data_IF_281521560367
#
_entry.id   IF_281521560367
#
_cell.length_a   1.000
_cell.length_b   1.000
_cell.length_c   1.000
_cell.angle_alpha   90.00
_cell.angle_beta   90.00
_cell.angle_gamma   90.00
#
_symmetry.space_group_name_H-M   'P 1'
#
loop_
_entity.id
_entity.type
_entity.pdbx_description
1 polymer ?
#
# COMPACT_ATOMS: atom_id res chain seq x y z
N UNK A 1 -50.30 42.91 36.64
CA UNK A 1 -49.57 43.97 36.97
C UNK A 1 -47.75 43.29 37.47
N UNK A 2 -46.80 43.82 37.60
CA UNK A 2 -46.12 44.68 36.40
C UNK A 2 -44.74 44.33 36.59
N UNK A 3 -43.96 44.64 35.62
CA UNK A 3 -42.55 45.15 35.30
C UNK A 3 -41.36 44.23 35.69
N UNK A 4 -40.47 44.02 35.00
CA UNK A 4 -39.74 44.24 33.90
C UNK A 4 -37.75 43.72 33.97
N UNK A 5 -37.65 43.54 32.58
CA UNK A 5 -36.53 44.26 32.04
C UNK A 5 -34.78 43.09 33.03
N UNK A 6 -33.95 42.52 32.21
CA UNK A 6 -33.09 42.73 31.31
C UNK A 6 -31.91 43.29 32.20
N UNK A 7 -30.62 42.37 32.23
CA UNK A 7 -29.25 42.57 31.81
C UNK A 7 -28.40 41.49 32.19
N UNK A 8 -27.95 40.76 31.44
CA UNK A 8 -26.62 41.18 30.71
C UNK A 8 -25.45 40.84 31.94
N UNK A 9 -24.59 39.68 31.48
CA UNK A 9 -22.75 39.50 31.56
C UNK A 9 -23.09 38.25 32.43
N UNK A 10 -21.93 37.71 31.92
CA UNK A 10 -21.48 35.73 32.81
C UNK A 10 -20.34 37.07 33.74
N UNK A 11 -20.53 36.13 35.06
CA UNK A 11 -19.16 35.69 35.70
C UNK A 11 -19.16 34.63 36.70
N UNK A 12 -18.43 33.84 36.16
CA UNK A 12 -18.40 32.82 36.80
C UNK A 12 -17.74 32.74 38.04
N UNK A 13 -18.46 33.07 39.31
CA UNK A 13 -17.62 33.12 40.65
C UNK A 13 -17.60 31.86 40.85
N UNK A 14 -16.04 31.25 41.12
CA UNK A 14 -15.38 30.18 41.70
C UNK A 14 -15.15 30.61 43.07
N UNK A 15 -15.28 30.10 43.98
CA UNK A 15 -15.21 30.29 45.48
C UNK A 15 -15.33 28.66 45.87
N UNK A 16 -14.65 27.83 46.40
CA UNK A 16 -13.20 27.76 47.27
C UNK A 16 -13.02 26.33 47.18
N UNK A 17 -11.47 26.30 47.30
CA UNK A 17 -11.01 25.00 48.60
C UNK A 17 -9.96 25.52 49.20
N UNK A 18 -10.08 25.37 50.46
CA UNK A 18 -9.43 26.20 51.39
C UNK A 18 -8.16 25.66 51.53
N UNK A 19 -7.27 26.67 51.73
CA UNK A 19 -6.36 26.59 52.86
C UNK A 19 -5.19 25.91 53.05
N UNK A 20 -3.66 26.54 52.25
CA UNK A 20 -2.38 26.39 52.62
C UNK A 20 -2.00 27.62 52.97
N UNK A 21 -0.84 27.94 54.25
CA UNK A 21 -0.76 29.14 54.63
C UNK A 21 0.29 29.46 53.63
N UNK A 22 0.43 30.87 53.05
CA UNK A 22 1.77 31.22 52.58
C UNK A 22 1.91 32.45 54.42
N UNK A 23 3.43 31.72 54.69
CA UNK A 23 3.87 33.14 55.88
C UNK A 23 4.76 33.72 54.66
N UNK A 24 4.95 35.36 54.73
CA UNK A 24 5.49 35.81 53.97
C UNK A 24 7.02 35.46 54.66
N UNK A 25 8.36 35.12 54.12
CA UNK A 25 9.80 35.44 54.86
C UNK A 25 10.48 36.14 54.12
N UNK A 26 10.82 37.65 54.50
CA UNK A 26 11.86 38.33 54.26
C UNK A 26 12.76 37.75 53.92
N UNK A 27 13.68 37.06 53.80
CA UNK A 27 15.07 36.32 53.81
C UNK A 27 16.31 37.89 53.12
N UNK A 28 16.49 38.33 54.06
CA UNK A 28 17.99 38.98 53.95
C UNK A 28 19.05 37.76 54.27
N UNK A 29 19.84 37.33 53.38
CA UNK A 29 20.42 36.87 54.05
C UNK A 29 21.93 37.82 53.70
N UNK A 30 22.42 38.00 55.14
CA UNK A 30 23.70 38.47 54.46
C UNK A 30 24.88 37.34 55.17
N UNK A 31 25.31 36.74 54.38
CA UNK A 31 26.59 36.52 54.27
C UNK A 31 27.27 35.94 52.73
N UNK A 32 28.70 36.81 52.69
CA UNK A 32 29.02 36.67 51.31
C UNK A 32 29.59 35.30 50.66
N UNK A 33 28.30 34.08 50.25
CA UNK A 33 29.30 32.83 49.26
C UNK A 33 28.17 33.00 48.02
N UNK A 34 28.44 33.28 46.80
CA UNK A 34 27.78 33.29 45.56
C UNK A 34 28.10 31.72 45.41
N UNK A 35 26.27 31.05 45.64
CA UNK A 35 25.70 29.74 45.56
C UNK A 35 24.53 29.93 45.15
N UNK A 36 24.21 29.56 43.90
CA UNK A 36 22.97 29.17 43.11
C UNK A 36 23.00 29.62 41.40
N UNK A 37 24.13 30.84 41.09
CA UNK A 37 23.83 30.78 39.51
C UNK A 37 24.51 29.75 38.26
N UNK A 38 25.61 28.94 39.13
CA UNK A 38 26.00 27.76 38.18
C UNK A 38 25.35 26.71 38.02
N UNK A 39 24.66 26.15 39.08
CA UNK A 39 23.59 24.86 39.04
C UNK A 39 22.33 24.92 38.05
N UNK A 40 21.89 26.29 38.01
CA UNK A 40 20.66 26.60 36.94
C UNK A 40 21.29 26.67 35.32
N UNK A 41 22.58 27.33 35.33
CA UNK A 41 22.81 27.08 33.51
C UNK A 41 23.34 25.61 33.44
N UNK A 42 24.17 25.10 34.58
CA UNK A 42 24.31 23.62 34.47
C UNK A 42 23.70 22.75 33.96
N UNK A 43 22.28 23.36 34.75
CA UNK A 43 20.96 21.88 34.34
C UNK A 43 20.53 22.59 33.05
N UNK A 44 20.71 23.96 32.27
CA UNK A 44 20.29 23.55 30.77
C UNK A 44 21.03 23.61 29.82
N UNK A 45 22.68 23.45 30.19
CA UNK A 45 23.56 23.05 29.08
C UNK A 45 23.46 21.53 29.10
N UNK A 46 23.18 20.55 30.12
CA UNK A 46 22.71 19.17 30.30
C UNK A 46 22.01 18.31 29.31
N UNK A 47 21.39 18.74 28.38
CA UNK A 47 20.87 18.02 27.72
C UNK A 47 20.89 18.33 25.87
N UNK A 48 21.81 18.62 25.36
CA UNK A 48 22.71 19.48 24.08
C UNK A 48 23.23 17.66 23.93
N UNK A 49 22.71 16.77 22.72
CA UNK A 49 23.82 15.94 22.25
C UNK A 49 25.14 16.51 21.84
N UNK A 50 25.97 15.83 21.89
CA UNK A 50 27.43 16.63 21.39
C UNK A 50 27.45 16.76 19.78
N UNK A 51 28.27 17.93 19.52
CA UNK A 51 28.00 18.47 18.38
C UNK A 51 28.69 16.89 17.34
N UNK A 52 29.47 16.50 17.47
CA UNK A 52 29.93 14.66 17.11
C UNK A 52 28.00 14.20 16.68
N UNK A 53 27.42 14.17 17.90
CA UNK A 53 25.88 13.38 17.28
C UNK A 53 25.22 14.26 16.41
N UNK A 54 25.31 15.74 16.13
CA UNK A 54 24.54 16.39 15.12
C UNK A 54 25.20 16.09 13.82
N UNK A 55 26.52 15.85 13.75
CA UNK A 55 27.19 15.99 12.46
C UNK A 55 27.11 14.48 12.35
N UNK A 56 26.79 12.81 12.94
CA UNK A 56 26.84 11.56 12.41
C UNK A 56 25.38 11.65 11.76
N UNK A 57 24.50 12.17 12.60
CA UNK A 57 23.23 12.44 12.21
C UNK A 57 22.66 13.18 10.96
N UNK A 58 23.81 14.01 10.73
CA UNK A 58 23.57 14.99 9.38
C UNK A 58 24.55 14.17 7.97
N UNK A 59 25.04 13.66 8.41
CA UNK A 59 26.16 12.52 7.54
C UNK A 59 25.56 11.34 7.32
N UNK A 60 24.46 11.10 8.05
CA UNK A 60 23.65 9.40 8.25
C UNK A 60 22.12 9.98 6.93
N UNK A 61 21.83 11.18 6.95
CA UNK A 61 20.99 11.99 6.49
C UNK A 61 21.01 12.24 4.65
N UNK A 62 22.79 12.86 4.54
CA UNK A 62 23.16 12.86 3.54
C UNK A 62 23.17 11.63 2.61
N UNK A 63 23.74 10.87 3.45
CA UNK A 63 24.20 9.58 3.03
C UNK A 63 22.96 8.55 2.39
N UNK A 64 22.02 8.69 3.02
CA UNK A 64 20.30 8.21 2.81
C UNK A 64 19.59 8.83 1.46
N UNK A 65 19.84 10.52 1.58
CA UNK A 65 19.47 11.05 0.29
C UNK A 65 20.37 10.92 -0.94
N UNK A 66 21.69 10.66 -0.63
CA UNK A 66 22.15 10.01 -1.88
C UNK A 66 22.15 8.68 -2.24
N UNK A 67 21.77 7.60 -1.44
CA UNK A 67 21.65 6.60 -1.95
C UNK A 67 19.92 6.36 -2.08
N UNK A 68 19.16 6.96 -2.20
CA UNK A 68 17.90 7.02 -2.51
C UNK A 68 17.87 7.91 -3.65
N UNK A 69 18.73 8.94 -4.13
CA UNK A 69 18.71 9.79 -5.18
C UNK A 69 19.60 8.51 -6.15
N UNK A 70 20.46 7.90 -5.71
CA UNK A 70 20.72 7.31 -7.26
C UNK A 70 19.93 6.06 -7.34
N UNK A 71 19.04 5.25 -6.30
CA UNK A 71 18.52 4.49 -6.57
C UNK A 71 17.04 4.70 -7.14
N UNK A 72 16.85 6.27 -7.26
CA UNK A 72 15.62 6.46 -8.01
C UNK A 72 16.16 7.04 -9.58
N UNK A 73 17.68 7.16 -9.58
CA UNK A 73 18.48 7.86 -10.89
C UNK A 73 19.09 6.72 -11.41
N UNK A 74 19.21 5.00 -10.94
CA UNK A 74 19.34 4.05 -11.58
C UNK A 74 17.97 3.11 -12.13
N UNK A 75 17.40 3.82 -12.02
CA UNK A 75 15.78 3.19 -12.92
C UNK A 75 16.26 3.04 -14.57
N UNK A 76 15.80 1.47 -14.90
CA UNK A 76 15.90 1.40 -16.69
C UNK A 76 15.31 3.00 -17.31
N UNK A 77 15.76 3.14 -18.72
CA UNK A 77 15.42 3.96 -19.40
C UNK A 77 13.77 4.20 -19.59
N UNK A 78 13.05 4.50 -19.94
CA UNK A 78 11.99 4.27 -20.00
C UNK A 78 11.79 4.02 -21.04
N UNK A 79 11.30 2.70 -21.80
CA UNK A 79 10.59 2.77 -22.94
C UNK A 79 9.40 3.23 -23.79
N UNK A 80 9.26 4.49 -24.50
CA UNK A 80 8.15 5.25 -24.59
C UNK A 80 7.38 5.16 -25.74
N UNK A 81 8.01 4.15 -26.61
CA UNK A 81 7.69 3.32 -27.66
C UNK A 81 8.60 2.52 -28.59
N UNK A 82 7.56 1.15 -28.38
CA UNK A 82 8.69 0.25 -29.39
C UNK A 82 7.69 0.01 -30.94
N UNK A 83 8.04 0.52 -31.46
CA UNK A 83 8.13 -0.10 -33.27
C UNK A 83 8.13 -1.21 -33.47
N UNK A 84 6.81 -1.83 -33.45
CA UNK A 84 6.48 -3.30 -33.73
C UNK A 84 7.44 -4.92 -33.54
N UNK A 85 8.69 -4.40 -32.66
CA UNK A 85 9.93 -4.95 -33.11
C UNK A 85 10.47 -5.25 -31.78
N UNK A 86 10.64 -4.90 -30.83
CA UNK A 86 10.99 -5.52 -29.26
C UNK A 86 9.73 -6.52 -28.49
N UNK A 87 9.39 -7.34 -29.83
CA UNK A 87 8.58 -8.32 -28.68
C UNK A 87 9.62 -9.16 -28.32
N UNK A 88 11.03 -9.77 -27.83
CA UNK A 88 11.86 -10.06 -27.10
C UNK A 88 11.83 -11.06 -26.25
N UNK A 89 10.81 -10.52 -25.14
CA UNK A 89 10.02 -10.87 -23.59
C UNK A 89 11.09 -10.21 -22.75
N UNK A 90 11.90 -9.10 -23.24
CA UNK A 90 13.17 -8.82 -21.67
C UNK A 90 12.72 -7.46 -21.62
N UNK A 91 11.90 -6.48 -22.54
CA UNK A 91 11.39 -4.92 -21.93
C UNK A 91 10.66 -4.92 -21.54
N UNK A 92 10.39 -4.33 -20.63
CA UNK A 92 9.06 -3.31 -20.19
C UNK A 92 8.44 -2.90 -21.01
N UNK A 93 7.26 -2.41 -21.21
CA UNK A 93 6.49 -1.04 -22.22
C UNK A 93 5.65 -0.61 -20.82
N UNK A 94 6.65 0.50 -20.96
CA UNK A 94 5.96 1.57 -20.19
C UNK A 94 4.50 2.56 -20.70
N UNK A 95 4.69 2.33 -21.89
CA UNK A 95 3.08 3.49 -22.51
C UNK A 95 2.06 1.91 -23.05
N UNK A 96 2.68 0.88 -22.69
CA UNK A 96 1.15 -0.20 -22.26
C UNK A 96 0.47 0.12 -21.19
N UNK A 97 1.62 0.06 -20.11
CA UNK A 97 0.89 0.10 -18.80
C UNK A 97 0.37 1.12 -18.33
N UNK A 98 0.63 2.08 -18.95
CA UNK A 98 -0.28 3.33 -18.97
C UNK A 98 -1.12 3.53 -19.49
N UNK A 99 -1.42 3.00 -20.95
CA UNK A 99 -2.79 2.86 -21.66
C UNK A 99 -3.90 1.96 -20.83
N UNK A 100 -3.05 0.71 -20.11
CA UNK A 100 -4.35 -0.08 -19.39
C UNK A 100 -4.40 0.84 -18.01
N UNK A 101 -3.42 1.11 -17.55
CA UNK A 101 -4.00 1.92 -16.38
C UNK A 101 -5.18 2.98 -16.87
N UNK A 102 -4.78 3.94 -17.30
CA UNK A 102 -6.21 4.74 -18.35
C UNK A 102 -7.29 4.14 -18.44
N UNK A 103 -7.22 2.49 -19.16
CA UNK A 103 -8.69 2.04 -19.39
C UNK A 103 -8.82 1.63 -18.10
N UNK A 104 -8.72 0.69 -16.92
CA UNK A 104 -8.71 0.22 -15.93
C UNK A 104 -9.53 1.24 -15.20
N UNK A 105 -8.98 3.09 -15.03
CA UNK A 105 -9.46 3.98 -14.06
C UNK A 105 -10.46 4.29 -14.75
N UNK A 106 -10.79 4.52 -16.29
CA UNK A 106 -12.09 4.84 -16.41
C UNK A 106 -13.02 4.43 -16.66
N UNK A 107 -13.23 3.13 -15.97
CA UNK A 107 -14.64 2.47 -15.64
C UNK A 107 -14.78 3.18 -14.35
N UNK A 108 -14.35 4.41 -13.21
CA UNK A 108 -14.72 4.95 -12.58
C UNK A 108 -14.08 3.97 -11.36
N UNK A 109 -14.64 4.70 -9.88
CA UNK A 109 -14.77 4.17 -8.61
C UNK A 109 -15.34 2.73 -8.76
N UNK A 110 -13.99 1.51 -8.21
CA UNK A 110 -14.59 0.19 -8.29
C UNK A 110 -14.61 -0.41 -6.87
N UNK A 111 -15.34 -0.05 -6.59
CA UNK A 111 -15.92 -0.65 -4.65
C UNK A 111 -16.33 -1.60 -4.71
N UNK A 112 -16.19 -2.30 -3.64
CA UNK A 112 -17.03 -3.55 -3.39
C UNK A 112 -18.17 -3.93 -3.63
N UNK A 113 -18.78 -4.63 -4.28
CA UNK A 113 -20.70 -4.53 -4.93
C UNK A 113 -20.71 -3.94 -5.63
N UNK A 114 -19.97 -2.59 -6.31
CA UNK A 114 -19.98 -2.12 -7.59
C UNK A 114 -20.23 -2.47 -8.45
N UNK A 115 -21.37 -2.44 -9.62
CA UNK A 115 -21.21 -3.32 -11.41
C UNK A 115 -19.23 -2.73 -11.62
N UNK A 116 -18.93 -1.62 -11.41
CA UNK A 116 -17.54 -1.45 -11.86
C UNK A 116 -17.04 -2.21 -11.38
N UNK A 117 -16.90 -2.72 -10.36
CA UNK A 117 -15.69 -3.71 -9.59
C UNK A 117 -16.70 -5.29 -9.84
N UNK A 118 -17.57 -5.73 -9.97
CA UNK A 118 -17.91 -7.02 -9.93
C UNK A 118 -18.10 -7.02 -11.51
N UNK A 119 -18.39 -6.56 -12.19
CA UNK A 119 -18.41 -6.72 -13.58
C UNK A 119 -17.60 -6.01 -14.67
N UNK A 120 -17.49 -5.05 -14.40
CA UNK A 120 -16.97 -4.12 -15.50
C UNK A 120 -14.78 -4.74 -15.54
N UNK A 121 -15.34 -4.22 -14.18
CA UNK A 121 -13.54 -4.74 -13.89
C UNK A 121 -12.44 -5.80 -13.89
N UNK A 122 -13.84 -6.64 -13.44
CA UNK A 122 -13.49 -8.25 -13.79
C UNK A 122 -13.53 -8.57 -15.24
N UNK A 123 -14.64 -7.98 -16.36
CA UNK A 123 -14.06 -8.48 -17.60
C UNK A 123 -12.95 -7.84 -18.14
N UNK A 124 -12.57 -6.89 -17.60
CA UNK A 124 -11.61 -6.09 -18.60
C UNK A 124 -10.38 -6.59 -18.15
N UNK A 125 -10.30 -7.24 -17.19
CA UNK A 125 -9.01 -8.03 -16.59
C UNK A 125 -9.35 -9.34 -17.62
N UNK A 126 -10.08 -10.08 -17.73
CA UNK A 126 -10.32 -11.06 -18.57
C UNK A 126 -9.88 -11.11 -19.90
N UNK A 127 -10.48 -9.95 -20.41
CA UNK A 127 -10.65 -9.63 -21.60
C UNK A 127 -8.80 -9.68 -22.14
N UNK A 128 -8.16 -8.42 -21.45
CA UNK A 128 -6.58 -8.42 -21.08
C UNK A 128 -5.83 -9.85 -21.02
N UNK A 129 -6.27 -10.29 -20.34
CA UNK A 129 -5.27 -12.01 -19.90
C UNK A 129 -5.91 -12.86 -21.18
N UNK A 130 -7.37 -12.85 -21.78
CA UNK A 130 -7.18 -13.79 -22.80
C UNK A 130 -6.39 -13.27 -24.09
N UNK A 131 -6.29 -11.54 -24.23
CA UNK A 131 -5.79 -11.06 -25.00
C UNK A 131 -4.38 -11.30 -25.15
N UNK A 132 -3.68 -11.72 -24.13
CA UNK A 132 -2.39 -12.08 -23.87
C UNK A 132 -2.27 -13.66 -24.08
N UNK A 133 -2.98 -13.97 -23.81
CA UNK A 133 -3.17 -15.58 -23.66
C UNK A 133 -3.22 -16.32 -24.78
N UNK A 134 -3.36 -15.76 -25.74
CA UNK A 134 -3.90 -16.46 -27.56
C UNK A 134 -2.90 -15.57 -28.12
N UNK A 135 -1.83 -14.99 -27.72
CA UNK A 135 -0.26 -14.24 -28.47
C UNK A 135 0.45 -15.06 -27.80
N UNK A 136 0.66 -15.55 -26.76
CA UNK A 136 1.71 -16.01 -25.70
C UNK A 136 2.49 -17.46 -26.78
N UNK A 137 3.89 -16.90 -27.16
CA UNK A 137 4.71 -18.19 -27.35
C UNK A 137 4.29 -19.43 -26.85
N UNK A 138 4.72 -20.68 -27.53
CA UNK A 138 4.22 -22.34 -27.00
C UNK A 138 5.30 -22.75 -26.13
N UNK A 139 6.82 -21.46 -26.22
CA UNK A 139 7.15 -22.08 -24.46
C UNK A 139 6.56 -21.73 -23.28
N UNK A 140 4.91 -21.33 -23.33
CA UNK A 140 4.47 -20.61 -22.40
C UNK A 140 2.89 -21.59 -22.34
N UNK A 141 2.20 -21.83 -21.24
CA UNK A 141 1.21 -22.03 -21.22
C UNK A 141 0.53 -21.31 -20.28
N UNK A 142 -0.73 -20.75 -20.33
CA UNK A 142 -1.39 -19.52 -19.73
C UNK A 142 -2.54 -20.36 -19.23
N UNK A 143 -2.83 -20.30 -17.61
CA UNK A 143 -4.30 -20.60 -17.14
C UNK A 143 -4.80 -19.53 -16.35
N UNK A 144 -6.03 -19.55 -16.72
CA UNK A 144 -7.29 -18.60 -15.91
C UNK A 144 -7.84 -19.05 -15.72
N UNK A 145 -8.15 -18.39 -14.21
CA UNK A 145 -9.40 -19.15 -13.15
C UNK A 145 -9.98 -17.75 -12.48
N UNK A 146 -10.96 -17.51 -12.47
CA UNK A 146 -12.05 -16.74 -11.64
C UNK A 146 -12.23 -16.99 -10.03
N UNK A 147 -12.17 -16.86 -8.99
CA UNK A 147 -12.24 -17.47 -7.56
C UNK A 147 -13.50 -16.32 -7.29
N UNK A 148 -14.31 -17.37 -6.07
CA UNK A 148 -15.55 -16.70 -5.88
C UNK A 148 -15.42 -16.98 -4.11
N UNK A 149 -14.16 -16.82 -3.14
CA UNK A 149 -14.62 -17.69 -2.13
C UNK A 149 -15.65 -16.74 -1.28
N UNK A 150 -15.78 -17.59 0.07
CA UNK A 150 -16.27 -16.75 1.20
C UNK A 150 -15.86 -17.10 2.57
N UNK A 151 -15.93 -16.19 3.05
CA UNK A 151 -15.51 -16.60 4.51
C UNK A 151 -15.92 -15.18 5.62
N UNK A 152 -14.99 -15.84 6.85
CA UNK A 152 -14.80 -14.23 7.88
C UNK A 152 -13.41 -14.98 8.41
N UNK A 153 -13.18 -13.14 8.92
CA UNK A 153 -11.53 -13.37 9.96
C UNK A 153 -12.16 -12.22 10.95
N UNK A 154 -11.46 -12.27 12.45
CA UNK A 154 -11.47 -11.96 13.53
C UNK A 154 -10.66 -10.73 13.42
N UNK A 155 -10.64 -9.57 13.57
CA UNK A 155 -9.37 -8.66 13.79
C UNK A 155 -9.59 -7.81 15.06
N UNK A 156 -8.88 -7.65 16.32
CA UNK A 156 -8.90 -7.45 17.23
C UNK A 156 -8.93 -5.84 17.80
N UNK A 157 -9.47 -4.83 16.29
CA UNK A 157 -9.48 -3.61 16.55
C UNK A 157 -10.99 -2.93 16.65
N UNK A 158 -10.72 -1.89 17.45
CA UNK A 158 -12.20 -1.35 17.67
C UNK A 158 -13.29 -2.04 18.57
N UNK A 159 -12.79 -2.74 19.64
CA UNK A 159 -13.34 -3.56 20.10
C UNK A 159 -13.90 -5.14 20.37
N UNK A 160 -13.22 -5.35 18.88
CA UNK A 160 -13.13 -6.70 18.10
C UNK A 160 -14.26 -6.52 16.87
N UNK A 161 -13.83 -6.53 15.52
CA UNK A 161 -14.12 -6.71 14.35
C UNK A 161 -14.58 -8.05 13.77
N UNK A 162 -15.61 -8.60 13.32
CA UNK A 162 -15.62 -10.15 12.42
C UNK A 162 -16.20 -9.32 11.50
N UNK A 163 -14.47 -9.47 10.25
CA UNK A 163 -14.94 -8.97 8.99
C UNK A 163 -15.66 -10.20 8.49
N UNK A 164 -16.95 -10.49 7.68
CA UNK A 164 -17.52 -11.23 6.51
C UNK A 164 -17.54 -11.46 5.33
N UNK A 165 -17.23 -11.61 4.36
CA UNK A 165 -17.39 -11.68 2.71
C UNK A 165 -18.01 -12.97 2.02
N UNK A 166 -18.94 -12.83 1.12
CA UNK A 166 -19.03 -13.60 0.38
C UNK A 166 -18.95 -13.23 -1.40
N UNK A 167 -18.67 -14.37 -1.84
CA UNK A 167 -18.47 -14.19 -3.50
C UNK A 167 -17.25 -13.25 -3.97
N UNK A 168 -16.93 -12.56 -3.39
CA UNK A 168 -16.02 -11.86 -3.41
C UNK A 168 -15.04 -11.82 -4.75
N UNK A 169 -14.46 -11.56 -5.47
CA UNK A 169 -14.54 -12.11 -7.48
C UNK A 169 -13.10 -11.56 -7.24
N UNK A 170 -11.91 -12.65 -7.95
CA UNK A 170 -10.34 -12.75 -7.77
C UNK A 170 -10.46 -13.08 -9.24
N UNK A 171 -9.18 -12.07 -10.01
CA UNK A 171 -9.04 -12.81 -11.12
C UNK A 171 -7.58 -13.62 -11.17
N UNK A 172 -7.17 -14.52 -11.39
CA UNK A 172 -6.03 -15.14 -11.59
C UNK A 172 -5.41 -15.56 -12.84
N UNK A 173 -4.12 -15.45 -13.01
CA UNK A 173 -3.23 -15.85 -14.05
C UNK A 173 -1.94 -16.41 -13.65
N UNK A 174 -1.88 -17.76 -14.33
CA UNK A 174 -0.67 -18.63 -14.08
C UNK A 174 0.55 -18.85 -15.47
N UNK A 175 1.23 -18.18 -14.78
CA UNK A 175 1.94 -18.41 -16.48
C UNK A 175 3.16 -19.71 -15.54
N UNK A 176 3.05 -20.46 -17.11
CA UNK A 176 3.83 -21.56 -16.41
C UNK A 176 4.83 -22.47 -17.81
N UNK A 177 5.82 -23.29 -17.50
CA UNK A 177 6.48 -23.69 -18.95
C UNK A 177 5.15 -24.69 -19.54
N UNK A 178 5.41 -24.78 -21.23
CA UNK A 178 4.40 -25.86 -21.82
C UNK A 178 5.43 -27.00 -21.41
N UNK A 179 6.36 -27.52 -21.37
CA UNK A 179 7.15 -28.46 -21.68
C UNK A 179 7.91 -28.77 -20.00
N UNK A 180 6.92 -28.68 -18.96
CA UNK A 180 7.80 -29.46 -17.77
C UNK A 180 6.83 -30.88 -17.39
N UNK A 181 7.63 -31.88 -17.16
CA UNK A 181 7.23 -33.23 -16.31
C UNK A 181 6.33 -32.97 -14.84
N UNK A 182 5.07 -33.45 -15.35
CA UNK A 182 4.56 -32.97 -13.85
C UNK A 182 5.11 -32.89 -12.30
N UNK A 183 6.40 -33.50 -11.96
CA UNK A 183 7.31 -33.18 -10.89
C UNK A 183 7.43 -31.98 -10.81
N UNK A 184 8.04 -31.20 -11.79
CA UNK A 184 8.63 -29.59 -11.68
C UNK A 184 7.75 -28.82 -11.66
N UNK A 185 6.40 -28.77 -12.11
CA UNK A 185 5.14 -28.08 -12.09
C UNK A 185 5.36 -27.53 -10.40
N UNK A 186 5.49 -28.32 -9.42
CA UNK A 186 4.96 -28.71 -8.02
C UNK A 186 6.08 -28.04 -6.79
N UNK A 187 7.13 -27.50 -7.27
CA UNK A 187 7.71 -26.84 -5.94
C UNK A 187 8.02 -25.99 -5.63
N UNK A 188 8.00 -24.74 -6.37
CA UNK A 188 7.90 -23.36 -6.23
C UNK A 188 7.32 -22.84 -7.32
N UNK A 189 6.33 -21.61 -7.04
CA UNK A 189 6.01 -20.84 -7.54
C UNK A 189 5.95 -19.50 -7.41
N UNK A 190 6.00 -18.22 -8.23
CA UNK A 190 6.12 -16.77 -7.28
C UNK A 190 4.71 -16.43 -7.57
N UNK A 191 4.18 -15.83 -6.58
CA UNK A 191 2.49 -15.08 -6.40
C UNK A 191 2.86 -13.82 -6.79
N UNK A 192 2.27 -12.47 -7.01
CA UNK A 192 2.47 -11.62 -7.42
C UNK A 192 1.14 -11.19 -7.27
N UNK A 193 0.51 -10.11 -6.44
CA UNK A 193 -0.53 -10.02 -5.89
C UNK A 193 -0.67 -8.22 -6.39
N UNK A 194 -1.97 -7.59 -6.56
CA UNK A 194 -2.59 -6.57 -6.84
C UNK A 194 -3.81 -6.43 -6.25
N UNK A 195 -4.74 -5.13 -5.89
CA UNK A 195 -5.78 -4.96 -5.85
C UNK A 195 -6.83 -4.34 -6.98
N UNK A 196 -7.70 -4.59 -7.56
CA UNK A 196 -7.98 -3.88 -8.65
C UNK A 196 -9.48 -2.70 -8.13
N UNK A 197 -10.38 -3.21 -6.81
CA UNK A 197 -11.34 -2.47 -6.35
C UNK A 197 -10.34 -0.93 -5.42
N UNK A 198 -11.14 -0.29 -5.40
CA UNK A 198 -10.89 1.16 -4.97
C UNK A 198 -11.98 1.75 -3.48
N UNK A 199 -11.21 2.14 -2.80
CA UNK A 199 -12.04 3.37 -1.69
C UNK A 199 -12.93 4.06 -1.97
N UNK A 200 -14.06 3.93 -1.44
CA UNK A 200 -15.63 4.22 -1.62
C UNK A 200 -15.03 5.93 -2.45
N UNK A 201 -15.18 6.49 -3.81
CA UNK A 201 -15.58 7.38 -3.92
C UNK A 201 -13.80 8.32 -4.92
N UNK A 202 -12.81 7.12 -4.41
CA UNK A 202 -11.38 7.34 -4.98
C UNK A 202 -11.99 6.41 -6.87
N UNK A 203 -10.65 6.92 -7.55
CA UNK A 203 -10.56 6.41 -9.19
C UNK A 203 -9.37 5.25 -8.64
N UNK A 204 -8.77 5.58 -7.70
CA UNK A 204 -7.95 4.51 -7.31
C UNK A 204 -6.48 4.28 -8.57
N UNK A 205 -6.18 5.30 -8.76
CA UNK A 205 -5.25 5.14 -9.91
C UNK A 205 -3.64 4.72 -9.36
N UNK A 206 -3.66 4.99 -7.63
CA UNK A 206 -2.08 4.31 -7.58
C UNK A 206 -2.88 3.59 -6.77
N UNK A 207 -4.10 3.25 -6.69
CA UNK A 207 -4.26 2.55 -5.36
C UNK A 207 -5.26 1.60 -5.65
N UNK A 208 -5.40 0.52 -6.47
CA UNK A 208 -3.92 0.03 -6.41
C UNK A 208 -3.91 -0.28 -8.35
N UNK A 209 -4.42 0.45 -8.91
CA UNK A 209 -4.76 -0.01 -10.23
C UNK A 209 -3.49 0.28 -11.16
N UNK A 210 -2.34 0.99 -10.71
CA UNK A 210 -1.13 1.36 -11.61
C UNK A 210 -0.41 0.03 -11.73
N UNK A 211 -0.43 -1.00 -10.33
CA UNK A 211 0.06 -2.09 -10.05
C UNK A 211 -0.83 -3.45 -10.99
N UNK A 212 -1.87 -3.17 -10.60
CA UNK A 212 -2.57 -4.02 -11.97
C UNK A 212 -2.52 -4.19 -13.44
N UNK A 213 -2.19 -2.68 -13.89
CA UNK A 213 -1.77 -1.91 -14.78
C UNK A 213 0.09 -2.91 -15.48
N UNK A 214 0.84 -2.74 -14.61
CA UNK A 214 1.90 -3.46 -14.25
C UNK A 214 2.17 -4.93 -14.46
N UNK A 215 1.54 -5.78 -13.54
CA UNK A 215 1.16 -6.87 -13.69
C UNK A 215 0.64 -7.37 -14.75
N UNK A 216 -0.19 -6.43 -15.73
CA UNK A 216 -0.87 -7.02 -17.06
C UNK A 216 0.21 -6.84 -17.80
N UNK A 217 1.37 -5.98 -17.71
CA UNK A 217 2.38 -5.91 -18.87
C UNK A 217 3.47 -7.01 -18.08
N UNK A 218 3.77 -7.08 -17.24
CA UNK A 218 4.62 -8.54 -17.10
C UNK A 218 4.75 -9.38 -17.77
N UNK A 219 3.18 -9.85 -17.19
CA UNK A 219 2.63 -11.29 -18.01
C UNK A 219 2.86 -11.17 -19.52
N UNK A 220 2.18 -10.14 -20.19
CA UNK A 220 2.28 -9.77 -21.90
C UNK A 220 3.71 -9.97 -21.87
N UNK A 221 5.05 -9.37 -21.24
CA UNK A 221 6.34 -9.42 -21.48
C UNK A 221 6.63 -11.19 -21.35
N UNK A 222 6.36 -11.67 -20.08
CA UNK A 222 7.08 -13.09 -20.08
C UNK A 222 6.55 -13.98 -20.56
N UNK A 223 5.30 -13.64 -21.47
CA UNK A 223 4.60 -14.30 -22.33
C UNK A 223 5.21 -14.65 -24.00
N UNK A 224 5.71 -13.55 -24.03
CA UNK A 224 6.77 -13.11 -25.51
C UNK A 224 8.56 -13.75 -25.10
N UNK A 225 8.40 -14.24 -23.86
CA UNK A 225 9.79 -14.89 -24.16
C UNK A 225 9.74 -16.17 -25.00
N UNK A 226 11.14 -16.39 -25.69
CA UNK A 226 11.36 -17.53 -26.62
C UNK A 226 11.53 -18.91 -25.46
N UNK A 227 12.38 -18.24 -24.58
CA UNK A 227 12.62 -19.53 -23.48
C UNK A 227 11.53 -19.54 -22.38
N UNK A 228 11.52 -20.84 -22.20
CA UNK A 228 10.63 -21.16 -21.10
C UNK A 228 10.81 -20.33 -19.48
N UNK A 229 9.87 -20.27 -19.22
CA UNK A 229 10.19 -19.65 -17.09
C UNK A 229 11.00 -21.27 -16.91
N UNK A 230 11.88 -20.59 -15.34
CA UNK A 230 12.22 -22.05 -14.74
C UNK A 230 10.72 -22.02 -13.76
N UNK A 231 10.33 -20.90 -13.00
CA UNK A 231 9.06 -21.09 -12.37
C UNK A 231 8.08 -20.69 -12.70
N UNK A 232 6.54 -21.22 -12.61
CA UNK A 232 5.74 -20.40 -12.56
C UNK A 232 5.71 -19.12 -11.73
N UNK A 233 5.11 -18.39 -12.26
CA UNK A 233 4.35 -17.15 -12.00
C UNK A 233 3.17 -16.59 -12.07
N UNK A 234 2.27 -16.66 -10.39
CA UNK A 234 1.02 -16.56 -10.34
C UNK A 234 0.81 -14.96 -10.29
N UNK A 235 -0.24 -14.55 -11.17
CA UNK A 235 -0.86 -13.18 -11.02
C UNK A 235 -1.96 -12.94 -10.49
N UNK A 236 -2.10 -12.38 -9.07
CA UNK A 236 -3.60 -12.31 -8.39
C UNK A 236 -4.16 -10.68 -8.73
N UNK A 237 -4.99 -10.93 -9.24
CA UNK A 237 -5.87 -9.33 -9.01
C UNK A 237 -6.95 -9.92 -7.86
N UNK A 238 -6.49 -8.94 -7.05
CA UNK A 238 -8.01 -9.11 -5.70
C UNK A 238 -8.99 -8.22 -5.83
N UNK A 239 -10.23 -8.11 -5.59
CA UNK A 239 -11.46 -7.47 -5.87
C UNK A 239 -12.50 -6.95 -4.64
N UNK A 240 -11.48 -6.89 -3.34
CA UNK A 240 -11.89 -6.52 -2.19
C UNK A 240 -10.26 -6.19 -0.74
N UNK A 241 -9.70 -5.87 -1.36
CA UNK A 241 -8.66 -5.11 -0.37
C UNK A 241 -9.52 -4.00 0.39
N UNK A 242 -9.64 -2.89 -0.08
CA UNK A 242 -10.18 -1.84 0.92
C UNK A 242 -11.34 -2.06 1.47
N UNK A 243 -11.83 -3.12 2.08
CA UNK A 243 -13.02 -3.72 2.67
C UNK A 243 -12.02 -4.34 3.69
N UNK A 244 -10.91 -3.71 4.30
CA UNK A 244 -10.02 -4.18 5.09
C UNK A 244 -9.63 -5.31 5.10
N UNK A 245 -9.03 -5.63 4.13
CA UNK A 245 -7.95 -7.33 3.46
C UNK A 245 -9.01 -8.38 3.87
N UNK A 246 -10.28 -7.55 3.38
CA UNK A 246 -11.37 -9.18 3.09
C UNK A 246 -10.64 -10.28 2.24
N UNK A 247 -9.96 -10.35 1.36
CA UNK A 247 -9.23 -11.38 0.53
C UNK A 247 -7.89 -11.15 0.40
N UNK A 248 -7.00 -11.01 1.19
CA UNK A 248 -5.69 -11.45 1.29
C UNK A 248 -5.33 -13.18 1.33
N UNK A 249 -6.47 -13.92 1.16
CA UNK A 249 -6.44 -15.34 1.66
C UNK A 249 -6.25 -15.60 0.24
N UNK A 250 -5.58 -16.37 -0.06
CA UNK A 250 -5.21 -17.38 -1.70
C UNK A 250 -4.87 -18.98 -1.55
N UNK A 251 -5.66 -19.50 -1.80
CA UNK A 251 -4.17 -21.32 -2.10
C UNK A 251 -4.25 -21.25 -3.32
N UNK A 252 -3.36 -22.14 -4.27
CA UNK A 252 -3.18 -22.75 -5.32
C UNK A 252 -4.29 -24.00 -5.65
N UNK A 253 -4.29 -24.31 -4.36
CA UNK A 253 -5.58 -25.79 -4.81
C UNK A 253 -6.72 -25.08 -5.35
N UNK A 254 -7.32 -24.03 -4.60
CA UNK A 254 -8.49 -23.57 -5.34
C UNK A 254 -8.80 -22.98 -5.64
N UNK A 255 -7.43 -22.05 -6.94
CA UNK A 255 -7.68 -21.55 -8.48
C UNK A 255 -7.35 -22.75 -9.36
N UNK A 256 -6.57 -23.66 -9.39
CA UNK A 256 -5.93 -24.47 -10.57
C UNK A 256 -6.66 -25.84 -10.78
N UNK A 257 -6.70 -26.42 -9.21
CA UNK A 257 -7.14 -28.11 -8.83
C UNK A 257 -6.44 -28.92 -9.29
N UNK A 258 -5.85 -29.84 -8.12
CA UNK A 258 -5.07 -30.99 -8.54
C UNK A 258 -5.78 -31.82 -9.85
N UNK A 259 -5.83 -31.61 -11.05
CA UNK A 259 -5.96 -32.72 -12.10
C UNK A 259 -4.52 -33.69 -12.15
#
# INVERSE_FOLDING_TARGET
>A
MAGGTRDGSLRFRQKSTNGVHNSAWNGVVEDGTPLQNDQRQNRMRANRLGGAFYACTLALYLAAAIVVDRCENSLPDVVGSVPGVLNDGRTFVGSRARSRLAELVSLGPRSVGSYENEVAAVDYLLKQLEHIRDRARPAHRIELAVQRPNGSFFLGFIDGFTSTYRNIQNVVARIAPRESQPAADKRHSLLVNCHFDTAPGSPGASDDAINCAIMLEILQVLSQRPDALRHPVIFLFNGAEENILQHCMWTETEAFGDT
#
